data_IF_475023577553
#
_entry.id   IF_475023577553
#
_cell.length_a   1.000
_cell.length_b   1.000
_cell.length_c   1.000
_cell.angle_alpha   90.00
_cell.angle_beta   90.00
_cell.angle_gamma   90.00
#
_symmetry.space_group_name_H-M   'P 1'
#
loop_
_entity.id
_entity.type
_entity.pdbx_description
1 polymer ?
#
# COMPACT_ATOMS: atom_id res chain seq x y z
N UNK A 1 7.95 8.09 18.61
CA UNK A 1 8.89 8.67 17.95
C UNK A 1 10.13 8.61 17.60
N UNK A 2 11.03 7.88 16.66
CA UNK A 2 12.54 7.42 17.07
C UNK A 2 12.56 8.66 16.73
N UNK A 3 14.27 9.48 16.87
CA UNK A 3 14.88 10.46 15.87
C UNK A 3 16.16 9.96 15.32
N UNK A 4 16.35 10.06 13.96
CA UNK A 4 18.01 9.19 13.14
C UNK A 4 18.16 10.42 12.36
N UNK A 5 19.37 10.23 12.21
CA UNK A 5 20.18 10.93 11.04
C UNK A 5 20.64 10.04 9.89
N UNK A 6 19.97 10.87 8.90
CA UNK A 6 19.86 9.97 7.82
C UNK A 6 20.46 11.11 6.70
N UNK A 7 21.73 10.22 5.83
CA UNK A 7 22.13 10.96 4.49
C UNK A 7 21.31 10.61 3.51
N UNK A 8 20.74 11.41 2.26
CA UNK A 8 19.88 11.22 1.84
C UNK A 8 20.14 11.77 0.27
N UNK A 9 20.07 11.32 -0.73
CA UNK A 9 20.16 11.43 -1.86
C UNK A 9 18.92 12.78 -2.15
N UNK A 10 19.85 13.78 -2.52
CA UNK A 10 18.58 15.15 -2.37
C UNK A 10 17.47 14.89 -4.10
N UNK A 11 18.54 14.11 -5.30
CA UNK A 11 17.61 14.27 -6.54
C UNK A 11 16.33 13.28 -6.08
N UNK A 12 16.90 12.11 -5.37
CA UNK A 12 15.74 11.07 -5.03
C UNK A 12 14.85 11.57 -4.14
N UNK A 13 15.12 12.53 -3.39
CA UNK A 13 14.03 13.27 -2.50
C UNK A 13 13.11 13.83 -3.66
N UNK A 14 13.58 14.85 -4.43
CA UNK A 14 13.12 15.71 -4.96
C UNK A 14 11.94 14.84 -5.89
N UNK A 15 12.56 14.11 -6.26
CA UNK A 15 11.19 12.71 -7.16
C UNK A 15 10.32 12.41 -6.52
N UNK A 16 10.81 11.90 -5.28
CA UNK A 16 9.63 11.32 -4.55
C UNK A 16 8.55 12.08 -4.08
N UNK A 17 8.99 13.16 -3.26
CA UNK A 17 8.39 14.75 -3.05
C UNK A 17 7.11 14.90 -4.18
N UNK A 18 7.52 15.00 -5.26
CA UNK A 18 6.67 15.27 -6.37
C UNK A 18 6.19 14.45 -6.57
N UNK A 19 6.62 13.09 -6.63
CA UNK A 19 5.33 11.86 -6.84
C UNK A 19 4.56 11.68 -5.76
N UNK A 20 4.57 11.90 -4.51
CA UNK A 20 3.68 12.00 -3.38
C UNK A 20 3.26 12.83 -3.06
N UNK A 21 3.67 13.89 -3.35
CA UNK A 21 2.62 15.12 -3.39
C UNK A 21 3.40 16.02 -1.81
N UNK A 22 4.35 16.19 -1.19
CA UNK A 22 5.19 15.68 0.23
C UNK A 22 5.90 17.35 0.10
N UNK A 23 5.55 18.21 1.17
CA UNK A 23 6.42 19.17 1.29
C UNK A 23 7.73 19.29 2.24
N UNK A 24 7.93 18.13 2.67
CA UNK A 24 8.72 17.78 3.81
C UNK A 24 9.74 16.59 3.89
N UNK A 25 11.10 16.27 4.19
CA UNK A 25 11.86 15.15 4.82
C UNK A 25 10.66 14.20 5.38
N UNK A 26 10.27 14.61 6.41
CA UNK A 26 9.88 13.68 7.11
C UNK A 26 8.29 13.34 6.45
N UNK A 27 7.85 14.17 6.20
CA UNK A 27 6.16 13.78 5.28
C UNK A 27 6.28 13.09 4.21
N UNK A 28 8.14 13.12 3.36
CA UNK A 28 8.33 12.47 2.31
C UNK A 28 8.78 10.72 2.68
N UNK A 29 8.90 10.62 4.00
CA UNK A 29 9.68 8.98 4.44
C UNK A 29 8.24 8.59 4.75
N UNK A 30 7.47 8.98 6.10
CA UNK A 30 6.84 8.69 6.33
C UNK A 30 5.29 8.16 4.93
N UNK A 31 5.44 9.29 4.23
CA UNK A 31 4.56 9.02 3.32
C UNK A 31 5.05 7.78 2.12
N UNK A 32 6.08 7.67 1.93
CA UNK A 32 6.54 6.47 1.32
C UNK A 32 6.50 5.41 2.15
N UNK A 33 6.53 5.43 3.38
CA UNK A 33 6.53 4.25 3.91
C UNK A 33 5.29 3.52 4.02
N UNK A 34 4.02 4.40 4.01
CA UNK A 34 2.61 4.25 3.52
C UNK A 34 2.36 3.63 2.58
N UNK A 35 3.39 4.08 1.13
CA UNK A 35 2.91 3.79 0.16
C UNK A 35 3.37 2.10 -0.03
N UNK A 36 4.29 1.74 0.27
CA UNK A 36 4.86 0.53 0.62
C UNK A 36 3.98 -0.48 0.84
N UNK A 37 3.27 -0.19 2.16
CA UNK A 37 2.64 -1.22 2.99
C UNK A 37 1.59 -1.49 2.29
N UNK A 38 0.80 0.17 1.89
CA UNK A 38 -0.59 -0.52 0.99
C UNK A 38 -0.19 -1.09 -0.44
N UNK A 39 1.06 -0.75 -0.59
CA UNK A 39 1.32 -1.89 -1.84
C UNK A 39 0.98 -3.35 -2.06
N UNK A 40 1.96 -3.35 -0.60
CA UNK A 40 2.05 -5.22 -0.41
C UNK A 40 0.61 -5.69 0.25
N UNK A 41 0.03 -4.88 0.62
CA UNK A 41 -1.78 -5.20 0.99
C UNK A 41 -2.65 -5.35 -0.29
N UNK A 42 -2.07 -4.40 -1.40
CA UNK A 42 -2.83 -4.88 -2.68
C UNK A 42 -2.33 -5.76 -3.45
N UNK A 43 -1.35 -5.94 -3.14
CA UNK A 43 -0.52 -7.28 -3.97
C UNK A 43 -0.93 -8.46 -3.47
N UNK A 44 -1.09 -8.75 -2.11
CA UNK A 44 -2.18 -9.91 -1.18
C UNK A 44 -3.70 -9.43 -1.78
N UNK A 45 -4.13 -8.41 -1.61
CA UNK A 45 -5.22 -9.12 -2.26
C UNK A 45 -5.46 -9.41 -3.46
N UNK A 46 -4.70 -9.34 -3.97
CA UNK A 46 -4.87 -9.23 -5.78
C UNK A 46 -4.76 -10.85 -5.69
N UNK A 47 -3.39 -11.37 -5.00
CA UNK A 47 -3.46 -13.21 -4.82
C UNK A 47 -4.70 -13.38 -4.06
N UNK A 48 -5.23 -13.37 -3.06
CA UNK A 48 -6.11 -13.45 -2.26
C UNK A 48 -7.51 -14.03 -3.47
N UNK A 49 -7.93 -12.63 -4.30
CA UNK A 49 -8.72 -13.27 -5.13
C UNK A 49 -8.43 -13.73 -6.83
N UNK A 50 -7.21 -13.97 -6.80
CA UNK A 50 -6.82 -15.00 -8.21
C UNK A 50 -6.97 -16.52 -7.44
N UNK A 51 -6.45 -16.82 -5.89
CA UNK A 51 -6.68 -18.11 -5.68
C UNK A 51 -7.99 -18.28 -5.12
N UNK A 52 -8.81 -17.68 -4.69
CA UNK A 52 -10.30 -17.49 -3.77
C UNK A 52 -9.36 -17.77 -2.54
N UNK A 53 -8.56 -17.72 -2.17
CA UNK A 53 -7.56 -17.76 -0.94
C UNK A 53 -8.63 -17.56 0.54
N UNK A 54 -8.93 -17.94 1.57
CA UNK A 54 -10.23 -17.91 2.63
C UNK A 54 -10.98 -16.69 2.17
N UNK A 55 -11.86 -17.17 0.81
CA UNK A 55 -12.94 -16.20 0.07
C UNK A 55 -13.86 -17.37 -0.08
N UNK A 56 -14.92 -16.98 -0.31
CA UNK A 56 -16.24 -18.32 -0.81
C UNK A 56 -16.46 -17.09 -1.95
N UNK A 57 -16.06 -16.69 -2.49
CA UNK A 57 -16.63 -15.69 -3.82
C UNK A 57 -16.76 -16.26 -4.69
N UNK A 58 -16.32 -18.03 -5.47
CA UNK A 58 -16.38 -18.69 -6.00
C UNK A 58 -17.58 -20.10 -5.79
N UNK A 59 -18.43 -19.72 -4.89
CA UNK A 59 -19.21 -20.87 -4.20
C UNK A 59 -20.36 -20.34 -4.36
N UNK A 60 -21.69 -20.08 -5.99
CA UNK A 60 -22.41 -19.89 -6.27
C UNK A 60 -23.50 -19.72 -4.96
N UNK A 61 -23.52 -20.69 -4.23
CA UNK A 61 -24.27 -20.60 -3.01
C UNK A 61 -24.70 -19.56 -2.19
N UNK A 62 -22.98 -19.31 -2.27
CA UNK A 62 -22.93 -18.42 -1.03
C UNK A 62 -22.85 -17.32 -1.62
N UNK A 63 -22.75 -16.59 -2.82
CA UNK A 63 -22.97 -15.66 -3.72
C UNK A 63 -24.56 -15.62 -3.86
N UNK A 64 -25.74 -16.20 -3.85
CA UNK A 64 -26.79 -16.07 -3.83
C UNK A 64 -27.63 -15.72 -2.60
N UNK A 65 -26.79 -16.31 -1.56
CA UNK A 65 -27.34 -15.56 -0.04
C UNK A 65 -27.03 -14.16 -0.27
N UNK A 66 -25.58 -13.65 -0.77
CA UNK A 66 -25.39 -12.06 -0.06
C UNK A 66 -26.06 -11.17 -1.12
N UNK A 67 -26.74 -11.27 -2.29
CA UNK A 67 -27.86 -10.25 -2.59
C UNK A 67 -29.26 -10.45 -2.51
N UNK A 68 -29.63 -10.91 -1.20
CA UNK A 68 -30.93 -10.67 -0.70
C UNK A 68 -31.46 -9.99 0.51
#
# INVERSE_FOLDING_TARGET
>A
MHRTTLVIDPRKLSKARKLLGTKGIKDTIERALDEVIAYEARRKAVEQLRTMDGLELDDPKVMARAWR
#
